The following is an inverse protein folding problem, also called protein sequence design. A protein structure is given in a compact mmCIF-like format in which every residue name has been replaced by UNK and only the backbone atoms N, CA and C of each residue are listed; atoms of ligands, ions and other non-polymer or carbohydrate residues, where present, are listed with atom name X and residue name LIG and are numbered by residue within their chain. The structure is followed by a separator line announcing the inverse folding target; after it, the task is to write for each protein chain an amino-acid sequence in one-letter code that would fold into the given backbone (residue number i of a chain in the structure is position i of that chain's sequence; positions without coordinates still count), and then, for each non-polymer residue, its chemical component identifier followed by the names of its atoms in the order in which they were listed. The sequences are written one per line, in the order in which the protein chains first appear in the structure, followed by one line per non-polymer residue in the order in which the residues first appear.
data_IF_348414920899
#
_entry.id   IF_348414920899
#
_cell.length_a   1.000
_cell.length_b   1.000
_cell.length_c   1.000
_cell.angle_alpha   90.00
_cell.angle_beta   90.00
_cell.angle_gamma   90.00
#
_symmetry.space_group_name_H-M   'P 1'
#
loop_
_entity.id
_entity.type
_entity.pdbx_description
1 polymer ?
#
# COMPACT_ATOMS: atom_id res chain seq x y z
N UNK A 1 -12.96 -26.04 -10.80
CA UNK A 1 -11.83 -25.73 -10.88
C UNK A 1 -11.53 -24.93 -9.51
N UNK A 2 -9.93 -25.81 -9.17
CA UNK A 2 -9.16 -24.99 -8.17
C UNK A 2 -7.74 -25.12 -8.67
N UNK A 3 -7.65 -23.12 -7.81
CA UNK A 3 -6.62 -23.21 -8.28
C UNK A 3 -5.45 -22.64 -6.95
N UNK A 4 -4.91 -23.63 -6.24
CA UNK A 4 -3.70 -23.40 -5.17
C UNK A 4 -2.37 -23.24 -5.65
N UNK A 5 -2.31 -21.76 -5.33
CA UNK A 5 -0.95 -21.25 -6.08
C UNK A 5 -0.51 -20.02 -4.54
N UNK A 6 0.98 -19.95 -4.46
CA UNK A 6 1.62 -18.98 -4.00
C UNK A 6 2.13 -17.24 -4.70
N UNK A 7 1.31 -16.52 -4.57
CA UNK A 7 1.88 -15.83 -5.15
C UNK A 7 2.85 -14.97 -4.61
N UNK A 8 4.41 -15.03 -5.67
CA UNK A 8 5.50 -14.36 -4.93
C UNK A 8 5.73 -13.00 -4.26
N UNK A 9 6.49 -12.61 -3.83
CA UNK A 9 7.01 -11.29 -3.27
C UNK A 9 7.33 -10.42 -3.77
N UNK A 10 6.32 -9.13 -4.32
CA UNK A 10 7.35 -8.95 -5.93
C UNK A 10 8.12 -7.85 -5.49
N UNK A 11 8.52 -7.02 -4.00
CA UNK A 11 9.28 -6.50 -3.42
C UNK A 11 9.49 -6.56 -1.93
N UNK A 12 11.14 -6.26 -1.61
CA UNK A 12 11.50 -6.80 -0.57
C UNK A 12 10.86 -5.58 0.51
N UNK A 13 10.22 -6.16 1.61
CA UNK A 13 9.17 -6.06 2.72
C UNK A 13 7.60 -6.23 2.69
N UNK A 14 7.76 -7.05 1.16
CA UNK A 14 6.44 -7.32 1.60
C UNK A 14 6.33 -9.25 1.00
N UNK A 15 5.20 -9.73 1.74
CA UNK A 15 5.20 -11.94 1.70
C UNK A 15 4.75 -11.64 0.94
N UNK A 16 5.54 -12.96 0.54
CA UNK A 16 4.35 -13.72 -0.45
C UNK A 16 3.16 -13.70 -0.11
N UNK A 17 1.46 -14.48 -1.06
CA UNK A 17 0.54 -14.41 -0.44
C UNK A 17 0.15 -15.87 -1.13
N UNK A 18 -0.47 -16.91 -0.39
CA UNK A 18 -0.89 -17.89 -0.69
C UNK A 18 -2.63 -17.66 -1.38
N UNK A 19 -2.55 -17.71 -2.29
CA UNK A 19 -4.03 -17.70 -3.47
C UNK A 19 -4.49 -18.57 -3.74
N UNK A 20 -5.85 -19.24 -3.06
CA UNK A 20 -6.98 -20.42 -3.28
C UNK A 20 -8.30 -19.49 -3.82
N UNK A 21 -8.23 -20.23 -5.25
CA UNK A 21 -9.47 -19.70 -5.91
C UNK A 21 -10.76 -20.98 -6.40
N UNK A 22 -11.44 -21.11 -6.04
CA UNK A 22 -13.10 -22.08 -5.99
C UNK A 22 -13.47 -21.57 -6.98
N UNK A 23 -13.76 -22.56 -8.07
CA UNK A 23 -15.25 -21.78 -9.15
C UNK A 23 -15.73 -23.45 -9.35
N UNK A 24 -17.11 -23.37 -9.45
CA UNK A 24 -17.57 -24.45 -10.41
C UNK A 24 -17.77 -24.73 -12.13
N UNK A 25 -16.91 -23.41 -12.27
CA UNK A 25 -16.80 -23.50 -13.88
C UNK A 25 -15.35 -24.06 -14.40
N UNK A 26 -15.57 -24.89 -15.39
CA UNK A 26 -14.00 -25.30 -15.90
C UNK A 26 -13.37 -24.66 -17.04
N UNK A 27 -12.21 -23.90 -16.30
CA UNK A 27 -11.85 -23.12 -17.48
C UNK A 27 -10.37 -23.70 -17.99
N UNK A 28 -10.27 -23.00 -19.22
CA UNK A 28 -9.01 -24.05 -19.52
C UNK A 28 -7.65 -23.25 -19.56
N UNK A 29 -7.60 -22.09 -18.94
CA UNK A 29 -6.34 -21.17 -18.56
C UNK A 29 -7.00 -20.61 -17.38
N UNK A 30 -5.69 -20.70 -16.30
CA UNK A 30 -5.54 -20.35 -15.19
C UNK A 30 -4.63 -19.95 -14.23
N UNK A 31 -4.37 -18.20 -14.71
CA UNK A 31 -2.85 -17.83 -14.23
C UNK A 31 -3.16 -16.87 -12.93
N UNK A 32 -2.06 -16.62 -12.52
CA UNK A 32 -1.70 -15.69 -10.55
C UNK A 32 -0.38 -14.99 -10.67
N UNK A 33 -0.48 -13.86 -10.80
CA UNK A 33 1.11 -12.68 -10.68
C UNK A 33 0.56 -12.14 -9.75
N UNK A 34 1.95 -11.82 -8.99
CA UNK A 34 2.25 -11.00 -8.05
C UNK A 34 3.19 -9.55 -8.65
N UNK A 35 2.63 -8.48 -8.43
CA UNK A 35 3.13 -7.42 -9.01
C UNK A 35 3.76 -6.37 -7.69
N UNK A 36 4.37 -5.05 -8.18
CA UNK A 36 5.04 -4.11 -7.75
C UNK A 36 3.51 -3.31 -7.43
N UNK A 37 3.40 -2.62 -6.24
CA UNK A 37 2.21 -1.49 -5.70
C UNK A 37 2.91 -0.86 -6.43
N UNK A 38 2.42 0.51 -7.31
CA UNK A 38 3.18 1.47 -7.99
C UNK A 38 2.62 2.51 -6.85
N UNK A 39 3.51 3.63 -6.82
CA UNK A 39 3.44 4.73 -5.75
C UNK A 39 2.17 5.45 -5.69
N UNK A 40 1.63 5.75 -4.52
CA UNK A 40 0.40 6.84 -4.44
C UNK A 40 -0.60 5.87 -5.63
N UNK A 41 -0.60 4.95 -5.97
CA UNK A 41 -2.04 4.46 -6.67
C UNK A 41 -3.56 4.22 -5.13
N UNK A 42 -2.76 4.06 -3.83
CA UNK A 42 -3.59 4.16 -2.51
C UNK A 42 -4.01 5.05 -2.33
N UNK A 43 -5.40 5.10 -1.93
CA UNK A 43 -5.42 6.83 -1.09
C UNK A 43 -4.87 6.95 -0.10
N UNK A 44 -4.49 8.19 0.20
CA UNK A 44 -4.21 9.29 1.13
C UNK A 44 -4.81 8.47 2.79
N UNK A 45 -3.69 8.08 3.91
CA UNK A 45 -3.75 7.17 5.20
C UNK A 45 -3.71 5.82 4.69
N UNK A 46 -3.25 5.74 3.37
CA UNK A 46 -3.40 4.16 3.35
C UNK A 46 -1.71 3.36 2.90
N UNK A 47 -1.32 2.30 3.33
CA UNK A 47 -0.16 1.75 2.81
C UNK A 47 -0.17 0.20 2.67
N UNK A 48 0.54 -0.25 1.37
CA UNK A 48 0.46 -1.76 0.94
C UNK A 48 0.81 -2.78 1.92
N UNK A 49 0.05 -3.80 2.07
CA UNK A 49 0.41 -5.01 3.17
C UNK A 49 0.86 -5.99 2.23
N UNK A 50 0.65 -5.93 1.00
CA UNK A 50 0.80 -6.76 -0.12
C UNK A 50 1.18 -6.12 -1.33
N UNK A 51 1.85 -7.08 -2.29
CA UNK A 51 2.28 -6.73 -3.54
C UNK A 51 0.66 -6.50 -4.15
N UNK A 52 0.96 -6.18 -5.46
CA UNK A 52 -0.34 -6.46 -6.42
C UNK A 52 -0.96 -8.09 -6.27
N UNK A 53 -1.80 -8.31 -6.09
CA UNK A 53 -2.18 -9.68 -6.20
C UNK A 53 -2.79 -9.86 -7.57
N UNK A 54 -2.78 -10.28 -8.80
CA UNK A 54 -3.68 -10.90 -9.64
C UNK A 54 -4.02 -12.08 -9.96
N UNK A 55 -5.59 -12.55 -10.72
CA UNK A 55 -5.57 -14.02 -11.38
C UNK A 55 -6.49 -13.65 -12.18
N UNK A 56 -6.33 -15.19 -13.21
CA UNK A 56 -6.87 -14.62 -14.56
C UNK A 56 -7.50 -16.23 -14.34
N UNK A 57 -9.23 -16.40 -15.17
CA UNK A 57 -9.60 -17.16 -15.36
C UNK A 57 -9.95 -17.20 -16.56
N UNK A 58 -9.47 -18.24 -17.92
CA UNK A 58 -10.69 -17.84 -19.04
C UNK A 58 -10.11 -19.09 -19.81
N UNK A 59 -11.07 -18.85 -20.63
CA UNK A 59 -11.97 -19.61 -21.54
C UNK A 59 -12.85 -21.02 -20.84
N UNK A 60 -13.47 -20.19 -19.96
CA UNK A 60 -14.62 -21.31 -19.18
C UNK A 60 -15.52 -21.30 -19.74
N UNK A 61 -16.40 -23.00 -19.35
CA UNK A 61 -17.07 -22.90 -19.95
C UNK A 61 -19.05 -23.12 -20.09
N UNK A 62 -18.77 -21.67 -18.84
CA UNK A 62 -20.03 -20.81 -18.45
C UNK A 62 -19.70 -19.80 -18.56
N UNK A 63 -20.13 -18.72 -19.20
CA UNK A 63 -19.98 -17.37 -18.88
C UNK A 63 -20.82 -16.95 -17.39
N UNK A 64 -20.76 -15.60 -16.31
CA UNK A 64 -20.93 -15.45 -15.74
C UNK A 64 -20.83 -15.74 -13.97
N UNK A 65 -19.97 -16.80 -14.44
CA UNK A 65 -19.55 -17.50 -13.55
C UNK A 65 -19.25 -17.20 -12.17
N UNK A 66 -19.28 -17.41 -10.88
CA UNK A 66 -19.02 -17.01 -9.85
C UNK A 66 -17.52 -17.96 -9.34
N UNK A 67 -16.60 -16.95 -8.91
CA UNK A 67 -15.11 -17.68 -8.14
C UNK A 67 -15.46 -17.09 -6.40
N UNK A 68 -15.01 -18.36 -5.49
CA UNK A 68 -14.57 -17.16 -4.61
C UNK A 68 -13.30 -17.84 -4.14
N UNK A 69 -12.67 -16.58 -3.43
CA UNK A 69 -11.28 -16.28 -3.43
C UNK A 69 -10.92 -16.22 -2.01
N UNK A 70 -9.70 -17.14 -1.56
CA UNK A 70 -8.90 -17.08 -0.20
C UNK A 70 -7.48 -16.50 -0.72
N UNK A 71 -6.87 -15.14 -0.07
CA UNK A 71 -5.78 -14.88 0.25
C UNK A 71 -5.16 -15.10 1.83
N UNK A 72 -4.16 -16.19 1.51
CA UNK A 72 -3.41 -15.92 2.93
C UNK A 72 -2.00 -15.44 3.54
N UNK A 73 -1.90 -14.70 4.09
CA UNK A 73 -0.75 -13.74 4.52
C UNK A 73 0.18 -14.45 5.11
N UNK A 74 1.65 -14.64 5.55
CA UNK A 74 1.87 -15.19 6.63
C UNK A 74 1.72 -14.90 7.76
N UNK A 75 1.34 -13.25 8.17
CA UNK A 75 0.86 -13.26 9.75
C UNK A 75 -0.67 -12.09 9.59
N UNK A 76 -0.87 -12.20 10.72
CA UNK A 76 -2.38 -11.28 10.87
C UNK A 76 -2.29 -9.95 10.40
N UNK A 77 -3.16 -9.33 9.69
CA UNK A 77 -3.55 -8.22 9.46
C UNK A 77 -3.80 -7.48 10.18
N UNK A 78 -3.52 -6.08 10.32
CA UNK A 78 -3.96 -5.55 11.34
C UNK A 78 -5.30 -4.62 11.50
N UNK A 79 -5.69 -4.18 12.33
CA UNK A 79 -6.82 -3.65 13.02
C UNK A 79 -7.15 -2.54 11.34
N UNK A 80 -8.29 -2.37 10.92
CA UNK A 80 -8.87 -1.57 10.02
C UNK A 80 -8.06 -2.10 8.39
N UNK A 81 -7.11 -3.11 8.41
CA UNK A 81 -6.88 -3.53 7.04
C UNK A 81 -8.10 -3.79 5.95
N UNK A 82 -7.86 -3.32 4.95
CA UNK A 82 -8.73 -3.53 3.79
C UNK A 82 -8.37 -4.33 2.52
N UNK A 83 -9.22 -5.10 1.47
CA UNK A 83 -9.15 -5.15 0.22
C UNK A 83 -9.59 -4.32 -0.10
N UNK A 84 -8.60 -3.98 -1.55
CA UNK A 84 -8.83 -3.05 -2.20
C UNK A 84 -8.71 -3.60 -3.82
N UNK A 85 -9.75 -3.21 -4.54
CA UNK A 85 -10.04 -3.52 -5.93
C UNK A 85 -8.86 -2.44 -7.08
N UNK A 86 -7.88 -2.77 -8.02
CA UNK A 86 -7.23 -2.06 -8.40
C UNK A 86 -8.12 -2.58 -9.92
N UNK A 87 -8.94 -1.05 -10.46
CA UNK A 87 -9.46 -1.46 -12.44
C UNK A 87 -8.78 -0.56 -13.35
N UNK A 88 -8.54 -0.51 -14.24
CA UNK A 88 -8.19 0.37 -15.23
C UNK A 88 -9.36 1.08 -15.83
N UNK A 89 -9.80 2.60 -16.02
CA UNK A 89 -10.83 3.02 -16.56
C UNK A 89 -10.79 3.59 -17.77
N UNK A 90 -11.32 3.64 -18.61
CA UNK A 90 -11.65 3.53 -20.41
C UNK A 90 -10.92 4.85 -20.72
N UNK A 91 -10.77 5.64 -19.42
CA UNK A 91 -9.44 6.57 -19.80
C UNK A 91 -8.02 6.43 -19.66
N UNK A 92 -7.56 4.86 -19.52
CA UNK A 92 -6.42 4.60 -19.11
C UNK A 92 -5.97 5.31 -18.19
N UNK A 93 -6.62 4.92 -17.00
CA UNK A 93 -6.44 5.86 -15.20
C UNK A 93 -7.14 4.59 -14.67
N UNK A 94 -5.48 4.43 -13.65
CA UNK A 94 -5.88 3.65 -12.46
C UNK A 94 -6.80 4.00 -11.56
N UNK A 95 -7.86 3.19 -10.95
CA UNK A 95 -8.67 3.33 -9.87
C UNK A 95 -8.40 2.28 -8.57
N UNK A 96 -8.96 2.90 -7.96
CA UNK A 96 -8.79 1.77 -6.89
C UNK A 96 -9.78 2.22 -5.68
N UNK A 97 -10.79 1.04 -5.14
CA UNK A 97 -12.17 1.02 -4.78
C UNK A 97 -12.01 -0.02 -3.56
N UNK A 98 -12.26 0.16 -2.62
CA UNK A 98 -12.72 -1.14 -1.50
C UNK A 98 -13.61 -2.28 -1.99
N UNK A 99 -13.04 -3.19 -1.36
CA UNK A 99 -13.92 -4.45 -1.98
C UNK A 99 -14.82 -4.70 -0.55
N UNK A 100 -15.74 -4.24 -0.10
CA UNK A 100 -16.79 -3.61 1.16
C UNK A 100 -17.34 -5.29 1.26
N UNK A 101 -17.60 -6.45 0.38
CA UNK A 101 -17.64 -7.54 0.67
C UNK A 101 -16.32 -8.18 1.19
N UNK A 102 -15.17 -8.43 1.06
CA UNK A 102 -14.35 -9.21 1.61
C UNK A 102 -14.34 -9.19 2.91
N UNK A 103 -13.83 -10.30 3.57
CA UNK A 103 -14.13 -10.36 4.81
C UNK A 103 -12.68 -10.68 5.39
N UNK A 104 -11.96 -10.07 6.54
CA UNK A 104 -10.40 -10.46 6.84
C UNK A 104 -10.59 -10.64 8.37
N UNK A 105 -10.13 -11.86 8.38
CA UNK A 105 -10.13 -12.81 9.85
C UNK A 105 -8.70 -13.28 10.37
N UNK A 106 -7.96 -12.45 10.86
CA UNK A 106 -6.54 -12.71 11.40
C UNK A 106 -5.53 -12.61 10.20
N UNK A 107 -5.49 -13.82 9.69
CA UNK A 107 -4.20 -13.96 8.20
C UNK A 107 -4.91 -13.88 6.84
N UNK A 108 -6.12 -14.39 6.64
CA UNK A 108 -7.07 -14.87 5.84
C UNK A 108 -7.59 -13.75 5.10
N UNK A 109 -8.12 -13.53 3.86
CA UNK A 109 -9.20 -12.93 3.76
C UNK A 109 -9.78 -13.43 2.48
N UNK A 110 -11.19 -12.96 2.69
CA UNK A 110 -12.03 -13.88 1.61
C UNK A 110 -13.30 -13.02 1.17
N UNK A 111 -12.96 -13.48 -0.14
CA UNK A 111 -14.47 -12.82 -1.19
C UNK A 111 -14.49 -13.09 -2.57
N UNK A 112 -15.66 -13.14 -3.23
CA UNK A 112 -16.25 -13.47 -4.28
C UNK A 112 -16.22 -12.80 -5.34
N UNK A 113 -15.57 -13.35 -6.34
CA UNK A 113 -15.76 -12.74 -7.97
C UNK A 113 -17.01 -13.01 -8.59
N UNK A 114 -17.82 -12.39 -9.67
CA UNK A 114 -18.67 -13.17 -10.99
C UNK A 114 -18.44 -11.89 -11.95
N UNK A 115 -17.87 -13.61 -12.97
CA UNK A 115 -17.82 -12.95 -14.74
C UNK A 115 -18.64 -11.97 -15.19
N UNK A 116 -18.15 -11.00 -15.36
CA UNK A 116 -18.82 -9.64 -15.87
C UNK A 116 -19.29 -8.44 -14.72
N UNK A 117 -19.01 -9.04 -13.54
CA UNK A 117 -19.23 -8.33 -12.61
C UNK A 117 -18.24 -7.07 -11.73
N UNK A 118 -18.51 -6.16 -11.09
CA UNK A 118 -17.84 -4.74 -10.77
C UNK A 118 -16.73 -5.31 -9.97
N UNK A 119 -15.90 -6.59 -9.59
CA UNK A 119 -14.81 -6.76 -9.85
C UNK A 119 -14.18 -7.64 -10.53
N UNK A 120 -14.70 -8.37 -11.57
CA UNK A 120 -14.24 -8.49 -13.13
C UNK A 120 -13.59 -6.91 -13.99
N UNK A 121 -12.33 -7.00 -14.35
CA UNK A 121 -11.47 -6.33 -14.97
C UNK A 121 -11.93 -5.21 -16.06
N UNK A 122 -12.94 -5.86 -16.39
CA UNK A 122 -13.66 -6.06 -18.23
C UNK A 122 -15.35 -5.43 -17.84
N UNK A 123 -15.62 -6.00 -17.02
CA UNK A 123 -16.75 -6.11 -16.27
C UNK A 123 -17.90 -6.57 -17.01
N UNK A 124 -17.38 -7.42 -18.55
CA UNK A 124 -18.26 -8.15 -19.23
C UNK A 124 -18.71 -9.47 -18.62
N UNK A 125 -19.58 -10.06 -19.26
CA UNK A 125 -19.97 -11.48 -19.05
C UNK A 125 -19.36 -12.40 -20.53
N UNK A 126 -18.20 -13.02 -20.16
CA UNK A 126 -17.71 -13.22 -21.30
C UNK A 126 -16.52 -14.59 -21.26
N UNK A 127 -17.44 -15.28 -20.23
CA UNK A 127 -16.47 -16.63 -19.60
C UNK A 127 -14.92 -16.09 -19.56
N UNK A 128 -14.26 -15.07 -18.93
CA UNK A 128 -13.03 -14.64 -18.92
C UNK A 128 -13.48 -13.87 -17.76
N UNK A 129 -12.36 -13.54 -16.56
CA UNK A 129 -12.27 -13.08 -15.53
C UNK A 129 -10.87 -12.83 -14.99
N UNK A 130 -10.92 -11.63 -14.90
CA UNK A 130 -9.40 -11.11 -14.68
C UNK A 130 -9.63 -9.51 -13.46
N UNK A 131 -9.14 -9.74 -11.73
CA UNK A 131 -9.20 -9.27 -10.88
C UNK A 131 -8.03 -9.20 -10.47
N UNK A 132 -7.40 -7.73 -10.43
CA UNK A 132 -6.46 -7.35 -9.69
C UNK A 132 -6.31 -6.24 -8.32
N UNK A 133 -6.20 -7.13 -7.48
CA UNK A 133 -6.54 -6.23 -5.87
C UNK A 133 -5.19 -6.52 -5.06
N UNK A 134 -4.85 -5.37 -4.10
CA UNK A 134 -4.19 -5.40 -3.41
C UNK A 134 -4.90 -4.94 -1.81
N UNK A 135 -4.12 -5.54 -0.49
CA UNK A 135 -4.15 -5.72 0.68
C UNK A 135 -3.50 -4.16 1.17
N UNK A 136 -4.50 -3.42 1.70
CA UNK A 136 -3.81 -2.25 2.39
C UNK A 136 -3.95 -2.27 3.80
N UNK A 137 -3.12 -1.65 4.64
CA UNK A 137 -3.56 -1.20 5.90
C UNK A 137 -3.68 0.45 6.18
N UNK A 138 -3.67 1.06 6.92
CA UNK A 138 -3.60 2.50 7.67
C UNK A 138 -2.31 2.82 7.72
N UNK A 139 -1.68 3.35 6.98
CA UNK A 139 -1.13 4.29 7.06
C UNK A 139 -0.39 4.58 8.20
N UNK A 140 0.76 4.13 9.00
CA UNK A 140 1.35 4.72 10.78
C UNK A 140 1.22 5.60 10.42
N UNK A 141 0.74 6.88 10.60
CA UNK A 141 0.74 8.15 11.36
C UNK A 141 2.19 8.46 11.80
N UNK A 142 3.13 9.05 11.41
CA UNK A 142 4.62 9.45 12.55
C UNK A 142 4.08 10.64 12.99
N UNK A 143 3.63 10.77 15.05
CA UNK A 143 3.18 11.55 15.43
C UNK A 143 3.89 12.70 14.98
N UNK A 144 5.68 13.04 14.16
CA UNK A 144 6.42 13.67 15.00
C UNK A 144 6.95 13.95 13.81
N UNK A 145 6.30 14.89 12.31
CA UNK A 145 7.12 15.80 12.07
C UNK A 145 6.51 17.32 12.04
N UNK A 146 6.35 18.36 13.09
CA UNK A 146 6.15 19.56 12.78
C UNK A 146 6.82 20.07 11.57
N UNK A 147 6.32 20.62 10.19
CA UNK A 147 7.02 21.10 9.67
C UNK A 147 7.68 21.76 9.86
N UNK A 148 9.13 21.57 10.30
CA UNK A 148 10.40 22.20 10.47
C UNK A 148 10.81 22.95 9.30
N UNK A 149 10.15 23.83 8.84
CA UNK A 149 10.81 25.18 7.79
C UNK A 149 11.95 25.84 8.73
N UNK A 150 13.29 25.23 7.88
CA UNK A 150 14.24 24.95 8.11
C UNK A 150 14.53 26.71 8.55
N UNK A 151 14.72 27.27 9.35
CA UNK A 151 15.15 28.64 9.43
C UNK A 151 16.32 29.00 9.22
N UNK A 152 16.43 29.80 8.13
CA UNK A 152 17.73 30.45 7.51
C UNK A 152 18.70 31.17 8.05
N UNK A 153 19.80 30.86 8.58
CA UNK A 153 20.71 31.05 9.66
C UNK A 153 21.54 32.26 9.04
N UNK A 154 21.20 32.56 7.35
CA UNK A 154 21.61 33.73 6.85
C UNK A 154 21.37 35.14 6.96
N UNK A 155 20.25 35.29 7.97
CA UNK A 155 20.13 36.90 8.57
C UNK A 155 21.13 37.45 9.50
N UNK A 156 21.72 38.60 8.65
CA UNK A 156 23.13 39.06 8.84
C UNK A 156 22.67 39.92 10.78
N UNK A 157 21.52 40.14 11.01
CA UNK A 157 20.86 40.71 12.23
C UNK A 157 21.15 39.46 13.63
N UNK A 158 20.90 38.44 13.68
CA UNK A 158 21.32 37.10 14.22
C UNK A 158 23.00 36.96 14.75
N UNK A 159 23.57 37.20 13.35
CA UNK A 159 25.22 37.20 13.76
C UNK A 159 25.28 38.70 14.35
N UNK A 160 24.99 39.87 13.90
CA UNK A 160 25.58 41.26 14.59
C UNK A 160 25.15 40.83 16.61
N UNK A 161 24.16 40.25 16.15
CA UNK A 161 23.79 39.94 17.73
C UNK A 161 24.34 39.18 18.40
N UNK A 162 24.62 38.06 18.26
CA UNK A 162 25.55 36.96 18.59
C UNK A 162 27.29 37.55 18.78
N UNK A 163 27.76 38.19 18.13
CA UNK A 163 29.02 39.05 18.01
C UNK A 163 29.12 39.86 19.10
N UNK A 164 28.40 40.78 19.28
CA UNK A 164 28.15 41.88 20.18
C UNK A 164 28.34 41.41 21.69
N UNK A 165 27.29 40.09 21.81
CA UNK A 165 27.64 39.58 23.01
C UNK A 165 28.64 38.74 23.30
N UNK A 166 29.14 37.71 22.81
CA UNK A 166 30.81 38.28 23.10
C UNK A 166 31.99 38.80 23.39
N UNK A 167 31.46 40.06 22.92
CA UNK A 167 32.19 41.06 23.19
C UNK A 167 32.29 41.58 24.68
N UNK A 168 30.99 41.45 25.10
CA UNK A 168 30.50 41.77 26.14
C UNK A 168 31.01 41.27 27.61
N UNK A 169 31.49 40.01 27.22
CA UNK A 169 32.17 38.88 28.24
C UNK A 169 33.88 38.99 28.31
N UNK A 170 33.83 39.68 27.14
CA UNK A 170 35.53 39.31 27.60
C UNK A 170 35.99 40.72 28.17
N UNK A 171 35.03 42.05 28.00
CA UNK A 171 35.28 43.71 28.64
C UNK A 171 35.29 43.56 30.34
N UNK A 172 35.14 41.99 30.69
CA UNK A 172 33.96 41.88 32.13
C UNK A 172 35.66 41.27 32.77
N UNK A 173 37.01 41.09 32.48
CA UNK A 173 37.28 40.00 33.12
C UNK A 173 38.53 41.15 34.04
N UNK A 174 38.51 41.45 35.37
CA UNK A 174 39.36 42.51 35.94
C UNK A 174 40.75 41.71 35.39
N UNK A 175 41.76 42.13 35.10
CA UNK A 175 43.13 41.80 35.37
C UNK A 175 43.94 42.04 36.70
N UNK A 176 43.51 40.79 37.21
CA UNK A 176 44.58 40.79 38.51
C UNK A 176 46.16 40.62 38.63
N UNK A 177 46.95 41.32 37.64
CA UNK A 177 48.00 41.29 38.10
C UNK A 177 48.71 41.15 39.17
N UNK A 178 49.37 40.30 39.75
CA UNK A 178 49.76 40.41 40.75
C UNK A 178 50.46 40.87 41.25
N UNK A 179 50.58 41.86 42.78
CA UNK A 179 51.80 42.27 43.04
C UNK A 179 52.78 41.27 43.55
N UNK A 180 54.03 40.93 43.53
CA UNK A 180 55.13 40.69 44.23
C UNK A 180 56.41 40.88 43.27
#
# INVERSE_FOLDING_TARGET
MLIDTQVNAPAPGLPAIGLHVESLAKCQRATSHGGVVPADILPKGWSAASGLIAFSLLDCDSPGFKADIALTLPTPLPAGSKLMKISRGTDGKTRVSEIATATITGNVVRYSVTDGGELDEDGQVNASMVDPVVLARPASVDPTVPDVQSVPVNNPLVLSLAALLMAVCAAAIPNRRRRR
#
